data_IF_886363228394
#
_entry.id   IF_886363228394
#
_cell.length_a   1.000
_cell.length_b   1.000
_cell.length_c   1.000
_cell.angle_alpha   90.00
_cell.angle_beta   90.00
_cell.angle_gamma   90.00
#
_symmetry.space_group_name_H-M   'P 1'
#
loop_
_entity.id
_entity.type
_entity.pdbx_description
1 polymer ?
#
# COMPACT_ATOMS: atom_id res chain seq x y z
N UNK A 1 -1.09 10.49 9.28
CA UNK A 1 -1.06 11.90 9.74
C UNK A 1 -0.64 12.84 8.28
N UNK A 2 -1.84 13.49 7.71
CA UNK A 2 -1.57 13.90 6.24
C UNK A 2 -0.27 14.90 6.70
N UNK A 3 -0.03 15.17 5.01
CA UNK A 3 1.33 16.03 5.31
C UNK A 3 1.46 17.52 5.61
N UNK A 4 0.12 18.12 5.92
CA UNK A 4 -0.58 19.35 6.77
C UNK A 4 -1.14 19.11 7.48
N UNK A 5 -1.79 18.36 8.18
CA UNK A 5 -2.98 18.47 9.59
C UNK A 5 -3.05 16.74 9.79
N UNK A 6 -3.62 16.80 11.08
CA UNK A 6 -3.88 16.01 12.09
C UNK A 6 -5.27 15.43 12.78
N UNK A 7 -5.70 14.39 12.78
CA UNK A 7 -6.94 13.94 13.22
C UNK A 7 -6.36 12.59 14.11
N UNK A 8 -7.73 12.51 15.43
CA UNK A 8 -7.09 12.09 16.73
C UNK A 8 -8.91 11.50 16.94
N UNK A 9 -9.11 10.13 17.27
CA UNK A 9 -9.92 9.37 17.75
C UNK A 9 -10.13 9.55 19.01
N UNK A 10 -10.85 9.92 19.95
CA UNK A 10 -10.88 10.33 21.34
C UNK A 10 -11.57 8.56 22.05
N UNK A 11 -11.42 8.78 23.26
CA UNK A 11 -12.01 7.52 23.68
C UNK A 11 -13.28 7.45 24.11
N UNK A 12 -14.11 8.52 23.55
CA UNK A 12 -15.86 8.17 23.30
C UNK A 12 -15.95 7.98 21.76
N UNK A 13 -14.73 7.88 21.04
CA UNK A 13 -15.35 7.35 19.03
C UNK A 13 -15.26 8.58 18.66
N UNK A 14 -15.11 10.04 19.15
CA UNK A 14 -15.37 11.16 18.35
C UNK A 14 -14.08 11.26 17.17
N UNK A 15 -14.35 12.61 16.66
CA UNK A 15 -12.62 13.26 16.14
C UNK A 15 -12.94 14.59 15.89
N UNK A 16 -11.35 14.81 16.64
CA UNK A 16 -10.75 15.89 16.06
C UNK A 16 -9.95 16.19 15.29
N UNK A 17 -9.84 17.09 14.52
CA UNK A 17 -9.01 17.63 13.28
C UNK A 17 -8.86 18.78 13.27
N UNK A 18 -7.58 18.72 12.85
CA UNK A 18 -6.50 20.18 12.76
C UNK A 18 -5.57 20.15 12.24
N UNK A 19 -5.09 21.90 11.43
CA UNK A 19 -4.55 21.65 10.95
C UNK A 19 -4.20 22.75 9.16
N UNK A 20 -3.47 22.23 8.29
CA UNK A 20 -4.31 23.32 6.79
C UNK A 20 -5.53 23.40 6.07
N UNK A 21 -6.00 24.24 6.10
CA UNK A 21 -7.30 24.97 5.92
C UNK A 21 -7.77 24.00 4.43
N UNK A 22 -8.68 23.32 4.39
CA UNK A 22 -9.86 22.18 3.95
C UNK A 22 -9.01 20.55 4.51
N UNK A 23 -8.38 20.79 5.24
CA UNK A 23 -7.86 19.55 6.11
C UNK A 23 -8.85 19.05 7.89
N UNK A 24 -8.83 20.37 7.94
CA UNK A 24 -9.94 20.55 9.30
C UNK A 24 -11.43 20.22 9.14
N UNK A 25 -11.76 19.38 10.13
CA UNK A 25 -13.70 19.37 10.17
C UNK A 25 -14.47 20.92 10.45
N UNK A 26 -14.30 21.40 9.10
CA UNK A 26 -15.09 22.71 8.84
C UNK A 26 -16.72 22.52 8.66
N UNK A 27 -16.87 20.86 8.40
CA UNK A 27 -18.85 21.23 7.86
C UNK A 27 -18.88 20.69 9.21
N UNK A 28 -20.22 21.28 9.90
CA UNK A 28 -21.13 20.86 10.33
C UNK A 28 -21.50 19.42 10.11
N UNK A 29 -22.04 19.21 9.25
CA UNK A 29 -22.37 17.53 8.76
C UNK A 29 -21.48 16.67 8.95
N UNK A 30 -20.41 17.05 9.09
CA UNK A 30 -19.25 15.76 8.87
C UNK A 30 -18.78 15.61 10.17
N UNK A 31 -19.17 17.13 11.00
CA UNK A 31 -18.74 16.62 12.53
C UNK A 31 -19.42 16.30 13.49
N UNK A 32 -20.41 16.44 13.01
CA UNK A 32 -21.91 15.38 13.37
C UNK A 32 -21.99 13.76 12.77
N UNK A 33 -21.38 13.84 11.96
CA UNK A 33 -21.08 12.16 11.46
C UNK A 33 -20.37 11.44 12.09
N UNK A 34 -19.07 12.28 12.91
CA UNK A 34 -17.77 11.72 13.38
C UNK A 34 -17.65 12.03 15.04
N UNK A 35 -18.98 12.62 15.73
CA UNK A 35 -19.33 11.91 17.03
C UNK A 35 -19.82 11.06 17.29
N UNK A 36 -19.08 10.06 17.94
CA UNK A 36 -19.04 8.33 18.40
C UNK A 36 -19.01 7.17 17.30
N UNK A 37 -18.56 6.23 17.36
CA UNK A 37 -18.65 5.24 17.17
C UNK A 37 -17.50 5.07 15.74
N UNK A 38 -16.62 6.03 15.88
CA UNK A 38 -14.79 6.01 15.05
C UNK A 38 -14.59 5.11 15.75
N UNK A 39 -13.53 4.12 15.15
CA UNK A 39 -12.70 3.15 15.48
C UNK A 39 -11.54 3.70 15.52
N UNK A 40 -11.27 3.70 13.80
CA UNK A 40 -9.91 4.01 13.20
C UNK A 40 -10.06 5.36 11.84
N UNK A 41 -8.46 6.02 11.81
CA UNK A 41 -8.45 6.97 10.80
C UNK A 41 -7.48 7.05 9.92
N UNK A 42 -7.39 7.23 8.78
CA UNK A 42 -6.61 7.09 7.80
C UNK A 42 -6.24 8.12 7.19
N UNK A 43 -5.27 8.23 6.33
CA UNK A 43 -5.07 9.91 6.20
C UNK A 43 -3.95 9.78 4.39
N UNK A 44 -4.63 10.52 3.77
CA UNK A 44 -3.72 10.83 2.05
C UNK A 44 -3.29 11.81 2.83
N UNK A 45 -2.46 12.73 1.72
CA UNK A 45 -1.45 14.13 1.93
C UNK A 45 -2.25 15.24 2.25
N UNK A 46 -3.84 14.88 1.70
CA UNK A 46 -4.68 16.28 1.87
C UNK A 46 -5.96 15.91 2.59
N UNK A 47 -6.39 14.31 2.82
CA UNK A 47 -7.43 14.19 3.53
C UNK A 47 -7.33 12.99 4.08
N UNK A 48 -8.33 12.63 5.05
CA UNK A 48 -8.98 11.65 5.66
C UNK A 48 -10.20 10.71 5.10
N UNK A 49 -9.95 9.76 5.86
CA UNK A 49 -11.45 8.46 6.00
C UNK A 49 -11.06 7.93 7.50
N UNK A 50 -12.37 8.35 8.17
CA UNK A 50 -12.64 7.30 9.63
C UNK A 50 -13.56 6.39 9.17
N UNK A 51 -13.37 4.77 9.45
CA UNK A 51 -13.70 3.73 9.86
C UNK A 51 -14.61 3.96 11.14
N UNK A 52 -16.00 3.59 11.18
CA UNK A 52 -17.35 3.59 12.14
C UNK A 52 -17.30 1.74 12.61
N UNK A 53 -17.74 1.53 13.64
CA UNK A 53 -17.64 0.44 14.24
C UNK A 53 -18.98 -0.74 12.97
N UNK A 54 -19.53 -0.34 12.49
CA UNK A 54 -20.81 -0.81 11.85
C UNK A 54 -20.00 -0.97 9.93
N UNK A 55 -18.38 -0.61 9.85
CA UNK A 55 -18.11 -0.62 8.76
C UNK A 55 -17.75 0.47 7.94
N UNK A 56 -19.31 1.91 8.22
CA UNK A 56 -18.99 2.62 7.27
C UNK A 56 -17.92 4.07 7.53
N UNK A 57 -18.27 4.47 6.33
CA UNK A 57 -16.59 5.04 6.00
C UNK A 57 -17.17 6.94 6.20
N UNK A 58 -16.72 7.38 6.65
CA UNK A 58 -16.81 9.12 6.46
C UNK A 58 -15.11 9.59 6.14
N UNK A 59 -16.08 10.94 4.91
CA UNK A 59 -14.43 11.40 4.38
C UNK A 59 -14.47 12.96 4.61
N UNK A 60 -13.33 13.23 4.85
CA UNK A 60 -13.20 14.66 4.76
C UNK A 60 -11.78 15.12 4.42
N UNK A 61 -11.46 15.95 3.58
CA UNK A 61 -10.31 16.80 3.32
C UNK A 61 -10.40 17.44 1.72
N UNK A 62 -9.28 17.79 1.39
CA UNK A 62 -9.52 18.18 -0.82
C UNK A 62 -10.08 16.96 -1.21
N UNK A 63 -11.15 17.25 -2.01
CA UNK A 63 -11.62 16.10 -2.99
C UNK A 63 -10.65 15.82 -3.35
N UNK A 64 -9.65 15.88 -4.51
CA UNK A 64 -8.73 15.33 -5.40
C UNK A 64 -7.83 14.17 -4.74
N UNK A 65 -7.33 14.40 -3.44
CA UNK A 65 -7.22 13.15 -2.31
C UNK A 65 -7.94 12.73 -1.66
N UNK A 66 -9.18 12.38 -2.11
CA UNK A 66 -10.26 11.19 -1.23
C UNK A 66 -11.10 12.16 -0.49
N UNK A 67 -11.06 13.30 -0.26
CA UNK A 67 -11.94 14.06 0.69
C UNK A 67 -13.29 13.84 0.45
N UNK A 68 -13.56 13.46 -1.16
CA UNK A 68 -15.00 13.75 -1.37
C UNK A 68 -14.94 11.99 -1.78
N UNK A 69 -16.16 11.12 -1.71
CA UNK A 69 -16.24 9.79 -1.41
C UNK A 69 -17.30 9.93 -2.42
N UNK A 70 -18.37 10.68 -2.36
CA UNK A 70 -19.54 10.55 -3.19
C UNK A 70 -19.86 9.83 -4.05
N UNK A 71 -19.19 9.24 -4.85
CA UNK A 71 -19.01 8.65 -6.05
C UNK A 71 -19.04 7.05 -5.92
N UNK A 72 -18.85 6.45 -4.40
CA UNK A 72 -18.17 5.33 -4.08
C UNK A 72 -19.27 5.04 -2.75
N UNK A 73 -20.20 6.28 -2.01
CA UNK A 73 -20.54 6.22 -0.92
C UNK A 73 -21.51 5.01 -0.12
N UNK A 74 -22.19 4.29 -1.38
CA UNK A 74 -23.18 3.18 -1.52
C UNK A 74 -22.11 1.55 -1.09
N UNK A 75 -21.11 2.14 -1.50
CA UNK A 75 -20.36 1.00 -1.17
C UNK A 75 -19.71 0.89 0.24
N UNK A 76 -19.79 2.45 0.87
CA UNK A 76 -18.73 2.62 2.01
C UNK A 76 -19.76 2.74 2.92
N UNK A 77 -21.37 2.53 3.31
CA UNK A 77 -21.77 2.42 3.85
C UNK A 77 -21.72 1.88 5.31
N UNK A 78 -21.56 0.32 5.12
CA UNK A 78 -21.01 -0.74 5.91
C UNK A 78 -19.85 -1.90 5.61
N UNK A 79 -19.45 -2.66 6.06
CA UNK A 79 -18.82 -3.69 6.23
C UNK A 79 -17.27 -3.61 5.46
N UNK A 80 -16.68 -1.92 5.37
CA UNK A 80 -15.31 -1.91 5.06
C UNK A 80 -14.44 -2.43 6.46
N UNK A 81 -13.83 -3.56 6.54
CA UNK A 81 -12.45 -3.91 7.34
C UNK A 81 -11.31 -3.45 7.61
N UNK A 82 -11.11 -2.33 6.08
CA UNK A 82 -9.66 -1.70 6.47
C UNK A 82 -9.57 -0.74 5.34
N UNK A 83 -8.90 0.16 5.32
CA UNK A 83 -8.49 1.29 4.25
C UNK A 83 -7.15 1.06 4.25
N UNK A 84 -6.09 1.54 3.14
CA UNK A 84 -5.04 1.28 2.98
C UNK A 84 -5.18 2.65 2.06
N UNK A 85 -4.00 3.72 2.15
CA UNK A 85 -3.82 4.80 1.14
C UNK A 85 -2.89 5.23 0.65
N UNK A 86 -2.87 5.48 -0.65
CA UNK A 86 -1.44 6.34 -1.48
C UNK A 86 -1.24 7.82 -0.83
N UNK A 87 -0.54 8.37 -1.19
CA UNK A 87 -0.52 9.90 -0.94
C UNK A 87 -1.72 10.70 -1.59
N UNK A 88 -2.23 10.26 -2.27
CA UNK A 88 -3.70 10.84 -3.07
C UNK A 88 -5.25 10.12 -2.86
N UNK A 89 -4.96 8.54 -2.62
CA UNK A 89 -6.42 7.78 -2.81
C UNK A 89 -6.02 6.93 -1.75
N UNK A 90 -7.28 6.59 -1.27
CA UNK A 90 -7.89 5.74 -0.61
C UNK A 90 -8.20 4.00 -1.38
N UNK A 91 -8.10 2.80 -0.87
CA UNK A 91 -8.59 2.04 -1.03
C UNK A 91 -9.65 1.29 -0.01
N UNK A 92 -10.47 1.24 0.16
CA UNK A 92 -11.12 0.18 0.74
C UNK A 92 -11.44 -1.66 1.22
N UNK A 93 -10.90 -2.07 1.64
CA UNK A 93 -10.81 -3.44 1.97
C UNK A 93 -12.55 -4.06 2.36
N UNK A 94 -13.48 -4.62 1.90
CA UNK A 94 -14.87 -4.77 1.98
C UNK A 94 -14.68 -6.10 2.90
N UNK A 95 -16.06 -6.66 3.83
CA UNK A 95 -15.97 -8.00 4.68
C UNK A 95 -15.96 -9.01 3.52
N UNK A 96 -16.67 -8.72 2.60
CA UNK A 96 -16.75 -9.95 1.49
C UNK A 96 -15.66 -9.78 0.54
N UNK A 97 -14.27 -9.88 0.70
CA UNK A 97 -13.12 -9.47 0.06
C UNK A 97 -13.46 -8.42 -1.47
N UNK A 98 -14.51 -7.67 -1.50
CA UNK A 98 -14.43 -6.75 -2.72
C UNK A 98 -13.75 -5.62 -2.18
N UNK A 99 -13.09 -4.47 -3.05
CA UNK A 99 -12.61 -3.64 -3.11
C UNK A 99 -12.88 -2.16 -3.29
N UNK A 100 -12.85 -1.36 -2.78
CA UNK A 100 -13.60 0.08 -3.57
C UNK A 100 -12.39 1.27 -3.60
N UNK A 101 -12.06 2.23 -4.81
CA UNK A 101 -11.06 2.92 -4.33
C UNK A 101 -11.94 3.80 -5.07
N UNK A 102 -10.85 5.23 -4.07
CA UNK A 102 -11.31 6.68 -4.67
C UNK A 102 -10.57 7.60 -4.26
N UNK A 103 -10.81 8.55 -4.70
CA UNK A 103 -9.24 9.97 -4.73
C UNK A 103 -9.01 10.21 -6.19
N UNK A 104 -8.28 10.59 -6.31
CA UNK A 104 -7.40 11.22 -7.89
C UNK A 104 -7.14 9.99 -8.06
N UNK A 105 -7.46 9.93 -9.31
CA UNK A 105 -7.67 9.23 -10.34
C UNK A 105 -6.26 8.00 -10.81
N UNK A 106 -5.67 8.80 -11.34
CA UNK A 106 -3.99 8.22 -11.95
C UNK A 106 -3.21 7.86 -10.85
N UNK A 107 -3.55 8.36 -9.42
CA UNK A 107 -3.06 8.22 -7.80
C UNK A 107 -3.17 7.06 -7.22
N UNK A 108 -3.91 6.13 -8.32
CA UNK A 108 -4.86 4.89 -7.52
C UNK A 108 -6.50 4.87 -6.99
N UNK A 109 -7.34 6.25 -7.14
CA UNK A 109 -8.68 6.36 -7.03
C UNK A 109 -9.73 5.92 -7.94
N UNK A 110 -8.81 5.22 -9.02
CA UNK A 110 -9.96 4.97 -9.68
C UNK A 110 -9.21 2.91 -10.43
N UNK A 111 -10.28 2.13 -9.96
CA UNK A 111 -10.33 0.42 -10.26
C UNK A 111 -11.12 -0.19 -11.10
N UNK A 112 -11.46 0.43 -11.73
CA UNK A 112 -12.69 0.73 -12.46
C UNK A 112 -12.12 -1.29 -13.54
N UNK A 113 -10.74 -0.74 -14.44
CA UNK A 113 -10.20 -1.57 -15.49
C UNK A 113 -9.89 -3.08 -14.95
N UNK A 114 -9.68 -2.94 -13.16
CA UNK A 114 -9.43 -4.49 -12.94
C UNK A 114 -10.41 -5.07 -11.76
N UNK A 115 -11.59 -3.88 -11.39
CA UNK A 115 -12.52 -4.08 -10.25
C UNK A 115 -13.44 -5.60 -10.59
N UNK A 116 -12.63 -6.36 -11.61
CA UNK A 116 -13.46 -7.67 -12.06
C UNK A 116 -12.42 -8.88 -11.35
N UNK A 117 -11.48 -8.32 -11.17
CA UNK A 117 -10.31 -9.07 -10.55
C UNK A 117 -10.00 -9.01 -8.75
N UNK A 118 -10.76 -7.58 -8.78
CA UNK A 118 -10.44 -6.91 -6.81
C UNK A 118 -12.15 -7.91 -6.24
N UNK A 119 -11.83 -9.17 -6.28
CA UNK A 119 -12.81 -10.59 -5.36
C UNK A 119 -12.12 -10.86 -4.49
N UNK A 120 -12.10 -11.26 -3.58
CA UNK A 120 -11.99 -12.19 -2.48
C UNK A 120 -10.36 -11.71 -2.12
N UNK A 121 -10.19 -10.69 -2.12
CA UNK A 121 -9.10 -9.55 -1.77
C UNK A 121 -8.77 -9.93 -0.04
N UNK A 122 -7.42 -10.23 -0.03
CA UNK A 122 -6.91 -10.35 1.54
C UNK A 122 -6.22 -9.23 1.98
N UNK A 123 -5.21 -8.74 1.45
CA UNK A 123 -4.54 -7.65 1.69
C UNK A 123 -4.09 -6.94 0.75
N UNK A 124 -4.36 -5.45 0.93
CA UNK A 124 -3.80 -4.35 0.17
C UNK A 124 -2.73 -3.29 0.70
N UNK A 125 -1.54 -3.48 -0.37
CA UNK A 125 -0.30 -2.71 -0.24
C UNK A 125 -0.32 -1.62 -1.08
N UNK A 126 0.84 -0.55 -0.87
CA UNK A 126 0.49 0.64 -1.33
C UNK A 126 2.12 1.50 -1.74
N UNK A 127 2.56 1.75 -2.85
CA UNK A 127 3.22 2.48 -3.17
C UNK A 127 2.82 4.34 -3.15
N UNK A 128 3.72 5.20 -2.85
CA UNK A 128 3.07 6.43 -3.23
C UNK A 128 2.18 6.96 -4.30
N UNK A 129 1.96 6.19 -4.56
CA UNK A 129 0.79 6.55 -6.02
C UNK A 129 0.17 5.48 -6.73
N UNK A 130 0.18 3.68 -6.20
CA UNK A 130 -0.23 2.32 -6.87
C UNK A 130 -0.78 1.85 -5.50
N UNK A 131 -1.54 0.84 -5.94
CA UNK A 131 -1.78 -0.26 -4.97
C UNK A 131 -1.65 -1.49 -5.81
N UNK A 132 -1.58 -2.48 -5.06
CA UNK A 132 -1.09 -3.89 -5.27
C UNK A 132 -2.14 -4.86 -4.29
N UNK A 133 -3.09 -5.64 -4.63
CA UNK A 133 -4.32 -6.32 -3.78
C UNK A 133 -3.80 -7.68 -3.99
N UNK A 134 -3.49 -8.59 -2.79
CA UNK A 134 -3.13 -10.20 -2.59
C UNK A 134 -4.51 -10.91 -2.64
N UNK A 135 -4.84 -11.94 -3.11
CA UNK A 135 -6.20 -12.42 -3.36
C UNK A 135 -6.13 -13.20 -2.37
N UNK A 136 -7.02 -13.82 -2.06
CA UNK A 136 -7.23 -15.20 -1.41
C UNK A 136 -6.36 -16.31 -2.28
N UNK A 137 -6.41 -16.78 -3.60
CA UNK A 137 -5.61 -17.58 -4.09
C UNK A 137 -4.13 -17.23 -4.30
N UNK A 138 -3.74 -16.00 -4.06
CA UNK A 138 -2.12 -15.58 -3.80
C UNK A 138 -2.17 -14.81 -4.90
N UNK A 139 -2.86 -14.54 -5.99
CA UNK A 139 -2.91 -13.72 -7.12
C UNK A 139 -2.60 -12.03 -6.77
N UNK A 140 -1.57 -11.54 -7.33
CA UNK A 140 -1.95 -9.73 -7.19
C UNK A 140 -2.03 -9.14 -8.61
N UNK A 141 -3.07 -8.08 -8.39
CA UNK A 141 -3.89 -7.19 -8.64
C UNK A 141 -3.36 -5.88 -8.50
N UNK A 142 -2.65 -4.86 -9.59
CA UNK A 142 -2.47 -3.83 -9.20
C UNK A 142 -3.42 -2.67 -10.08
N UNK A 143 -2.92 -1.96 -9.35
CA UNK A 143 -3.44 -0.26 -10.54
C UNK A 143 -2.93 0.80 -9.41
N UNK A 144 -3.21 2.16 -10.39
CA UNK A 144 -2.51 3.11 -10.36
C UNK A 144 -1.15 3.54 -11.36
N UNK A 145 -0.43 4.94 -10.76
CA UNK A 145 0.34 5.14 -11.37
C UNK A 145 1.74 4.25 -12.25
N UNK A 146 1.53 3.83 -12.93
CA UNK A 146 2.68 2.70 -13.30
C UNK A 146 3.88 3.00 -13.20
N UNK A 147 4.76 4.22 -12.72
CA UNK A 147 5.87 3.86 -12.56
C UNK A 147 6.55 4.13 -11.08
N UNK A 148 5.31 3.47 -10.45
CA UNK A 148 5.03 3.79 -9.32
C UNK A 148 4.60 1.85 -8.84
N UNK A 149 4.35 1.04 -9.64
CA UNK A 149 3.82 -0.46 -9.66
C UNK A 149 2.45 -0.41 -9.78
N UNK A 150 1.90 0.48 -10.20
CA UNK A 150 0.30 0.15 -10.71
C UNK A 150 0.31 -0.95 -11.98
N UNK A 151 0.97 -1.08 -12.74
CA UNK A 151 1.65 -2.00 -13.76
C UNK A 151 2.20 -2.83 -13.41
N UNK A 152 1.69 -3.98 -14.20
CA UNK A 152 2.77 -5.35 -13.21
C UNK A 152 2.44 -6.53 -14.38
N UNK A 153 1.82 -5.67 -15.59
CA UNK A 153 1.74 -6.78 -16.68
C UNK A 153 3.26 -7.76 -17.70
N UNK A 154 3.88 -7.42 -17.26
CA UNK A 154 5.49 -7.78 -17.48
C UNK A 154 6.00 -9.04 -17.00
N UNK A 155 5.42 -9.14 -14.92
CA UNK A 155 5.45 -10.21 -14.26
C UNK A 155 3.85 -10.86 -13.97
N UNK A 156 2.97 -10.37 -14.23
CA UNK A 156 1.81 -10.85 -14.44
C UNK A 156 1.56 -12.72 -13.88
N UNK A 157 2.49 -13.50 -15.14
CA UNK A 157 2.41 -14.68 -14.83
C UNK A 157 3.00 -15.71 -13.90
N UNK A 158 3.77 -14.64 -12.86
CA UNK A 158 4.80 -15.37 -11.75
C UNK A 158 3.99 -14.61 -10.63
N UNK A 159 3.15 -13.35 -10.74
CA UNK A 159 1.89 -13.07 -9.93
C UNK A 159 0.93 -13.84 -9.69
N UNK A 160 0.70 -14.40 -10.63
CA UNK A 160 -0.98 -15.55 -10.58
C UNK A 160 -1.17 -16.20 -9.33
N UNK A 161 -0.29 -16.92 -8.57
CA UNK A 161 -0.52 -17.65 -7.39
C UNK A 161 0.21 -17.72 -6.37
N UNK A 162 0.04 -17.79 -5.12
CA UNK A 162 1.15 -18.43 -3.70
C UNK A 162 2.37 -16.59 -3.45
N UNK A 163 1.66 -15.62 -4.01
CA UNK A 163 2.08 -14.83 -3.28
C UNK A 163 1.36 -14.53 -1.48
N UNK A 164 2.34 -14.66 -0.87
CA UNK A 164 2.18 -14.53 0.51
C UNK A 164 1.67 -13.07 1.30
N UNK A 165 2.72 -12.26 0.52
CA UNK A 165 2.73 -10.57 1.54
C UNK A 165 3.98 -9.96 0.27
N UNK A 166 3.79 -8.89 0.35
CA UNK A 166 4.75 -7.34 -0.75
C UNK A 166 5.08 -6.54 0.55
N UNK A 167 5.90 -6.26 -0.30
CA UNK A 167 6.89 -5.25 0.41
C UNK A 167 7.03 -3.89 -0.61
N UNK A 168 6.95 -2.65 -0.32
CA UNK A 168 7.45 -1.71 -1.49
C UNK A 168 8.11 -0.38 -0.89
N UNK A 169 8.87 -0.15 -1.67
CA UNK A 169 9.93 0.99 -1.96
C UNK A 169 8.79 2.10 -2.31
N UNK A 170 9.23 4.01 -1.80
CA UNK A 170 8.61 4.90 -2.28
C UNK A 170 9.68 5.95 -2.01
N UNK A 171 9.21 6.89 -3.15
CA UNK A 171 9.59 8.26 -3.50
C UNK A 171 9.00 9.42 -3.79
N UNK A 172 9.19 10.84 -3.98
CA UNK A 172 8.78 11.50 -4.85
C UNK A 172 8.34 11.17 -6.00
N UNK A 173 9.68 10.87 -7.12
CA UNK A 173 9.63 10.31 -8.34
C UNK A 173 8.99 9.28 -8.74
N UNK A 174 9.27 8.08 -8.38
CA UNK A 174 8.77 6.55 -8.66
C UNK A 174 9.21 5.63 -6.85
N UNK A 175 8.58 4.42 -7.20
CA UNK A 175 8.31 3.20 -6.25
C UNK A 175 8.52 1.76 -6.90
N UNK A 176 8.75 0.91 -6.40
CA UNK A 176 8.64 -0.51 -6.63
C UNK A 176 7.70 -1.60 -5.52
N UNK A 177 7.44 -2.45 -6.08
CA UNK A 177 7.08 -3.61 -5.29
C UNK A 177 7.43 -4.66 -5.38
N UNK A 178 7.64 -5.65 -4.42
CA UNK A 178 8.26 -6.86 -4.14
C UNK A 178 7.50 -7.77 -3.60
N UNK A 179 6.98 -8.76 -4.34
CA UNK A 179 6.25 -10.20 -3.64
C UNK A 179 6.81 -11.06 -3.49
N UNK A 180 6.95 -11.59 -2.13
CA UNK A 180 7.42 -13.12 -1.69
C UNK A 180 6.17 -14.14 -1.78
N UNK A 181 6.77 -15.20 -2.20
CA UNK A 181 5.81 -16.53 -2.44
C UNK A 181 6.10 -17.22 -1.77
N UNK A 182 5.26 -18.56 -1.39
CA UNK A 182 5.43 -19.59 -0.25
C UNK A 182 6.47 -20.83 -0.60
N UNK A 183 7.47 -20.27 -1.44
CA UNK A 183 8.51 -20.87 -1.78
C UNK A 183 9.49 -20.65 -1.67
N UNK A 184 9.92 -18.91 -1.49
CA UNK A 184 10.92 -17.92 -0.69
C UNK A 184 11.15 -17.23 -2.18
N UNK A 185 10.40 -17.68 -3.50
CA UNK A 185 10.77 -16.97 -4.31
C UNK A 185 10.17 -15.23 -4.15
N UNK A 186 11.01 -14.22 -5.36
CA UNK A 186 10.98 -12.92 -4.67
C UNK A 186 10.27 -12.28 -6.08
N UNK A 187 9.60 -11.97 -6.63
CA UNK A 187 9.09 -10.75 -8.02
C UNK A 187 8.99 -9.48 -7.77
N UNK A 188 9.63 -8.88 -8.38
CA UNK A 188 9.51 -7.18 -8.43
C UNK A 188 8.84 -6.56 -9.45
N UNK A 189 8.47 -5.22 -9.09
CA UNK A 189 7.73 -4.64 -10.47
C UNK A 189 7.92 -3.01 -9.90
N UNK A 190 7.42 -2.41 -10.89
CA UNK A 190 7.40 -0.73 -10.85
C UNK A 190 8.74 -0.46 -11.38
N UNK A 191 8.75 1.28 -11.19
CA UNK A 191 10.21 1.75 -10.95
C UNK A 191 11.61 1.32 -10.73
N UNK A 192 12.27 0.95 -12.04
CA UNK A 192 13.30 -0.29 -12.46
C UNK A 192 14.35 0.32 -11.03
N UNK A 193 15.03 1.39 -11.36
CA UNK A 193 16.30 2.08 -10.22
C UNK A 193 15.50 2.35 -9.14
N UNK A 194 14.15 1.91 -8.44
CA UNK A 194 13.75 1.82 -7.16
C UNK A 194 13.90 0.77 -6.52
N UNK A 195 14.54 -0.44 -7.53
CA UNK A 195 14.48 -2.12 -6.84
C UNK A 195 12.90 -2.58 -7.81
N UNK A 196 12.53 -2.26 -8.47
CA UNK A 196 11.12 -2.37 -9.48
C UNK A 196 11.91 -3.51 -10.78
N UNK A 197 12.95 -3.83 -11.11
CA UNK A 197 13.79 -4.82 -11.47
C UNK A 197 14.81 -5.84 -10.45
N UNK A 198 14.21 -6.86 -10.31
CA UNK A 198 15.42 -7.57 -9.75
C UNK A 198 16.00 -8.45 -10.96
N UNK A 199 16.14 -8.61 -11.77
CA UNK A 199 16.68 -9.49 -13.16
C UNK A 199 17.83 -9.58 -12.57
N UNK A 200 19.29 -8.50 -12.23
CA UNK A 200 20.59 -8.99 -11.89
C UNK A 200 20.68 -9.88 -10.91
N UNK A 201 19.61 -10.21 -9.86
CA UNK A 201 19.91 -11.01 -8.76
C UNK A 201 18.88 -12.07 -8.55
N UNK A 202 18.33 -12.39 -9.99
CA UNK A 202 16.96 -13.23 -10.11
C UNK A 202 17.03 -14.66 -9.49
N UNK A 203 18.72 -15.35 -9.64
CA UNK A 203 18.50 -16.26 -9.24
C UNK A 203 19.06 -16.18 -7.92
N UNK A 204 19.15 -15.46 -7.30
CA UNK A 204 19.55 -15.76 -5.80
C UNK A 204 18.11 -15.51 -5.06
N UNK A 205 17.18 -14.92 -5.81
CA UNK A 205 15.97 -14.78 -5.48
C UNK A 205 15.44 -15.38 -5.92
N UNK A 206 15.06 -16.85 -6.69
CA UNK A 206 14.13 -17.87 -7.01
C UNK A 206 14.13 -18.56 -6.08
N UNK A 207 14.55 -18.93 -4.53
CA UNK A 207 13.68 -19.55 -3.68
C UNK A 207 14.67 -18.92 -2.26
N UNK A 208 13.71 -19.15 -1.11
CA UNK A 208 14.56 -19.22 -0.24
C UNK A 208 14.47 -17.55 0.75
N UNK A 209 14.03 -16.90 0.35
CA UNK A 209 13.99 -15.86 0.88
C UNK A 209 12.70 -15.81 2.38
N UNK A 210 12.99 -15.17 3.50
CA UNK A 210 12.52 -15.62 4.66
C UNK A 210 11.36 -13.91 4.75
N UNK A 211 11.91 -12.90 4.32
CA UNK A 211 11.96 -11.74 4.48
C UNK A 211 12.66 -10.47 3.62
N UNK A 212 11.67 -9.59 3.37
CA UNK A 212 12.09 -8.52 2.31
C UNK A 212 11.70 -7.62 3.28
N UNK A 213 12.97 -7.02 3.54
CA UNK A 213 12.95 -5.18 4.14
C UNK A 213 13.13 -4.33 2.83
N UNK A 214 12.94 -3.45 3.20
CA UNK A 214 12.87 -1.89 2.32
C UNK A 214 13.47 -0.70 2.46
N UNK A 215 14.41 0.25 1.84
CA UNK A 215 14.22 1.25 1.74
C UNK A 215 13.28 2.48 1.35
N UNK A 216 13.78 3.68 1.26
CA UNK A 216 13.05 4.86 0.65
C UNK A 216 13.15 4.16 -1.47
N UNK A 217 14.57 3.69 -1.63
CA UNK A 217 14.70 3.21 -3.43
C UNK A 217 15.09 1.76 -3.29
N UNK A 218 15.27 1.00 -2.38
CA UNK A 218 16.17 -0.58 -2.46
C UNK A 218 15.25 -1.21 -1.29
N UNK A 219 15.23 -2.88 -1.76
CA UNK A 219 15.14 -3.89 -0.91
C UNK A 219 16.34 -4.93 -0.58
N UNK A 220 16.05 -5.26 0.25
CA UNK A 220 16.95 -6.42 0.91
C UNK A 220 16.22 -7.89 1.38
N UNK A 221 16.52 -9.25 0.77
CA UNK A 221 16.29 -10.15 1.19
C UNK A 221 16.69 -10.89 2.11
N UNK A 222 16.38 -11.44 3.32
CA UNK A 222 17.21 -12.57 4.25
C UNK A 222 16.99 -13.61 3.95
N UNK A 223 17.52 -14.85 3.84
CA UNK A 223 17.85 -15.96 3.19
C UNK A 223 17.99 -17.10 4.09
N UNK A 224 17.00 -17.92 3.83
CA UNK A 224 17.20 -19.39 5.10
C UNK A 224 18.30 -20.04 4.75
N UNK A 225 19.31 -20.05 4.20
CA UNK A 225 20.57 -20.27 3.98
C UNK A 225 21.76 -19.21 4.74
N UNK A 226 21.01 -18.47 5.63
CA UNK A 226 21.48 -16.96 6.01
C UNK A 226 21.89 -15.91 5.55
N UNK A 227 22.24 -15.84 4.19
CA UNK A 227 22.65 -14.96 3.29
C UNK A 227 21.51 -13.91 3.32
N UNK A 228 22.40 -12.69 2.55
CA UNK A 228 21.23 -11.35 2.36
C UNK A 228 21.75 -11.05 0.77
N UNK A 229 20.39 -10.88 -0.15
CA UNK A 229 20.31 -10.06 -1.48
C UNK A 229 20.05 -8.62 -1.35
N UNK A 230 20.99 -7.82 -1.84
CA UNK A 230 20.20 -6.40 -2.19
C UNK A 230 19.79 -6.42 -3.33
N UNK A 231 19.08 -5.27 -3.97
CA UNK A 231 18.77 -4.69 -5.34
C UNK A 231 18.03 -3.45 -4.66
N UNK A 232 18.11 -2.57 -5.99
CA UNK A 232 17.70 -1.36 -5.92
C UNK A 232 18.97 0.12 -6.36
N UNK A 233 18.07 0.98 -5.88
CA UNK A 233 18.91 2.30 -5.90
C UNK A 233 20.28 1.93 -4.84
N UNK A 234 21.80 2.22 -5.73
CA UNK A 234 23.11 1.73 -4.67
C UNK A 234 23.04 2.85 -3.83
N UNK A 235 22.57 3.87 -3.90
CA UNK A 235 22.87 4.88 -2.45
C UNK A 235 21.90 5.14 -1.59
N UNK A 236 21.03 3.52 -1.86
CA UNK A 236 20.05 3.66 -0.89
C UNK A 236 19.83 2.20 0.24
N UNK A 237 21.05 1.65 -0.23
CA UNK A 237 21.35 0.28 0.23
C UNK A 237 20.80 -0.78 -0.80
N UNK A 238 21.04 -0.57 -2.38
CA UNK A 238 20.62 -1.66 -3.73
C UNK A 238 22.30 -2.07 -3.49
N UNK A 239 23.47 -2.07 -3.05
CA UNK A 239 24.44 -2.69 -2.91
C UNK A 239 25.16 -2.81 -1.58
N UNK A 240 25.28 -3.89 -1.08
CA UNK A 240 25.81 -4.76 0.04
C UNK A 240 27.21 -5.49 -0.37
N UNK A 241 27.96 -4.77 -1.47
CA UNK A 241 29.15 -5.87 -1.75
C UNK A 241 30.31 -5.31 -0.50
N UNK A 242 29.97 -4.29 0.21
CA UNK A 242 31.17 -3.54 1.62
C UNK A 242 31.07 -4.04 2.73
N UNK A 243 30.08 -4.98 2.54
CA UNK A 243 29.91 -5.46 3.85
C UNK A 243 29.44 -7.43 3.56
N UNK A 244 30.00 -7.79 2.24
CA UNK A 244 29.73 -8.94 2.11
C UNK A 244 30.44 -10.13 2.86
N UNK A 245 31.29 -9.76 3.43
CA UNK A 245 31.78 -10.64 4.77
C UNK A 245 31.28 -11.02 5.75
N UNK A 246 30.61 -9.50 6.32
CA UNK A 246 30.51 -9.72 7.82
C UNK A 246 28.61 -10.45 7.41
N UNK A 247 27.94 -10.38 6.07
CA UNK A 247 26.70 -10.76 5.57
C UNK A 247 26.54 -12.25 5.22
N UNK A 248 28.07 -12.73 5.21
CA UNK A 248 28.53 -14.24 5.37
C UNK A 248 28.24 -15.46 6.59
N UNK A 249 27.46 -14.71 7.79
CA UNK A 249 26.96 -15.55 8.95
C UNK A 249 25.80 -15.46 8.78
N UNK A 250 25.00 -16.00 9.91
CA UNK A 250 23.64 -15.99 10.17
C UNK A 250 23.28 -14.72 10.23
N UNK A 251 22.42 -14.06 9.15
CA UNK A 251 21.50 -12.66 9.61
C UNK A 251 20.10 -13.18 10.08
N UNK A 252 20.54 -13.00 11.60
CA UNK A 252 19.12 -12.55 12.07
C UNK A 252 17.88 -11.63 11.86
N UNK A 253 17.69 -10.75 11.32
CA UNK A 253 17.26 -9.42 11.18
C UNK A 253 17.92 -8.25 10.27
N UNK A 254 17.15 -8.06 8.99
CA UNK A 254 17.58 -6.42 8.65
C UNK A 254 16.94 -5.26 8.63
#
# INVERSE_FOLDING_TARGET
>A
AAKQAFAAVTGNGCVAAWGHRGCSIESMVVQQMLTGGVERIFSTCHAFAAVKSNGAVITWGHPEYGGDSTSVRPQLSSDVQKITATNQAFAALRADGSVVAWGHPEKGGRSAAVQDLLKRVKCIYSTPEAFAAVTGDGEVVTWGEAEFGGDSVSVRGQLASEVEYVQSTGSTYGAAFAAVKGDGSVVAWGHPEYGGDCGSVREALAEGALYVSSTHRAFAAAKNDGSVVTWGDRAYGGDSASVRVQLAGEVLQI
#
